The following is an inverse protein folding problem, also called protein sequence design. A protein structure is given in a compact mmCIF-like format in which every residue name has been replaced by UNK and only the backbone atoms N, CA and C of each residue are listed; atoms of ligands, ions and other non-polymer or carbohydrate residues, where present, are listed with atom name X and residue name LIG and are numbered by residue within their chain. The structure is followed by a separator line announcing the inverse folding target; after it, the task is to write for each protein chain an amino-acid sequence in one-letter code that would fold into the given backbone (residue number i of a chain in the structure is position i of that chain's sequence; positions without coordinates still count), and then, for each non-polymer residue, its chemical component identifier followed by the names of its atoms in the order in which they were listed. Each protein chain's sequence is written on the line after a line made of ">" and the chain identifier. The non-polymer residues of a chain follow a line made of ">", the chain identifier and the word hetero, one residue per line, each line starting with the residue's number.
data_IF_389596987882
#
_entry.id   IF_389596987882
#
_cell.length_a   1.000
_cell.length_b   1.000
_cell.length_c   1.000
_cell.angle_alpha   90.00
_cell.angle_beta   90.00
_cell.angle_gamma   90.00
#
_symmetry.space_group_name_H-M   'P 1'
#
loop_
_entity.id
_entity.type
_entity.pdbx_description
1 polymer ?
#
# COMPACT_ATOMS: atom_id res chain seq x y z
N UNK A 1 -41.33 -17.71 26.55
CA UNK A 1 -41.62 -16.41 25.87
C UNK A 1 -41.09 -15.18 26.58
N UNK A 2 -39.93 -15.23 26.00
CA UNK A 2 -39.37 -13.55 26.05
C UNK A 2 -39.25 -13.20 24.75
N UNK A 3 -39.65 -11.80 24.10
CA UNK A 3 -39.29 -10.88 22.96
C UNK A 3 -38.63 -9.71 23.37
N UNK A 4 -37.38 -9.61 21.88
CA UNK A 4 -36.68 -8.86 21.57
C UNK A 4 -35.10 -7.80 22.74
N UNK A 5 -34.09 -8.06 21.95
CA UNK A 5 -33.46 -6.63 21.56
C UNK A 5 -33.21 -6.59 20.17
N UNK A 6 -33.68 -5.65 19.73
CA UNK A 6 -33.58 -5.19 17.86
C UNK A 6 -32.11 -4.58 18.36
N UNK A 7 -31.51 -4.56 17.42
CA UNK A 7 -30.36 -3.02 17.71
C UNK A 7 -28.94 -3.45 17.10
N UNK A 8 -29.23 -3.94 15.70
CA UNK A 8 -27.95 -3.49 14.71
C UNK A 8 -28.29 -3.66 13.27
N UNK A 9 -28.63 -2.56 12.38
CA UNK A 9 -28.76 -2.62 11.02
C UNK A 9 -27.12 -2.07 10.83
N UNK A 10 -26.41 -2.84 9.73
CA UNK A 10 -25.47 -2.26 8.88
C UNK A 10 -24.56 -3.68 9.11
N UNK A 11 -24.74 -4.18 8.15
CA UNK A 11 -24.36 -5.69 8.33
C UNK A 11 -23.33 -5.82 6.65
N UNK A 12 -23.20 -4.97 6.48
CA UNK A 12 -22.04 -4.84 5.25
C UNK A 12 -20.55 -5.01 5.56
N UNK A 13 -20.41 -5.17 6.55
CA UNK A 13 -19.14 -5.97 7.57
C UNK A 13 -18.16 -6.64 6.19
N UNK A 14 -17.10 -6.08 5.32
CA UNK A 14 -15.64 -7.10 6.20
C UNK A 14 -14.35 -6.19 5.38
N UNK A 15 -14.67 -5.48 6.60
CA UNK A 15 -13.24 -4.73 6.36
C UNK A 15 -11.85 -5.23 6.60
N UNK A 16 -10.97 -5.60 6.20
CA UNK A 16 -9.42 -5.90 6.47
C UNK A 16 -8.68 -7.55 5.31
N UNK A 17 -7.69 -7.07 4.67
CA UNK A 17 -7.29 -8.14 3.62
C UNK A 17 -5.31 -7.43 3.91
N UNK A 18 -4.37 -8.57 4.41
CA UNK A 18 -3.57 -8.14 4.83
C UNK A 18 -2.53 -9.17 3.94
N UNK A 19 -1.51 -9.41 3.56
CA UNK A 19 -0.49 -10.49 3.25
C UNK A 19 1.01 -9.70 3.24
N UNK A 20 1.99 -10.64 3.80
CA UNK A 20 3.23 -10.18 3.91
C UNK A 20 4.14 -11.89 3.56
N UNK A 21 4.89 -11.64 2.51
CA UNK A 21 6.24 -12.94 2.53
C UNK A 21 7.12 -12.73 2.15
N UNK A 22 8.06 -13.56 2.51
CA UNK A 22 10.10 -13.59 2.38
C UNK A 22 10.19 -14.70 2.76
N UNK A 23 11.74 -14.64 2.34
CA UNK A 23 12.92 -15.85 2.72
C UNK A 23 14.12 -15.55 1.56
N UNK A 24 15.24 -15.59 2.36
CA UNK A 24 16.27 -15.41 3.19
C UNK A 24 17.37 -14.40 3.24
N UNK A 25 16.88 -13.63 4.71
CA UNK A 25 17.43 -12.10 4.90
C UNK A 25 16.72 -11.02 4.61
N UNK A 26 15.54 -10.98 5.08
CA UNK A 26 14.29 -10.32 4.45
C UNK A 26 13.86 -9.04 5.17
N UNK A 27 12.25 -8.44 4.85
CA UNK A 27 11.96 -7.98 5.82
C UNK A 27 10.58 -8.00 5.08
N UNK A 28 9.27 -8.32 5.12
CA UNK A 28 7.91 -7.94 4.41
C UNK A 28 6.85 -7.50 5.76
N UNK A 29 5.98 -6.49 5.99
CA UNK A 29 5.31 -6.19 6.60
C UNK A 29 3.95 -5.55 5.51
N UNK A 30 2.52 -5.95 6.21
CA UNK A 30 0.99 -5.06 5.54
C UNK A 30 0.08 -5.14 6.90
N UNK A 31 -0.29 -4.25 6.96
CA UNK A 31 -1.54 -4.20 8.02
C UNK A 31 -2.87 -3.20 7.04
N UNK A 32 -3.82 -3.65 6.83
CA UNK A 32 -4.94 -2.51 6.97
C UNK A 32 -6.27 -3.45 7.64
N UNK A 33 -6.88 -2.46 8.24
CA UNK A 33 -8.26 -2.34 8.58
C UNK A 33 -9.04 -1.07 8.16
N UNK A 34 -9.71 -1.61 6.97
CA UNK A 34 -10.81 -0.75 6.54
C UNK A 34 -10.49 -1.46 4.70
N UNK A 35 -9.90 -2.06 4.44
CA UNK A 35 -9.62 -3.03 3.38
C UNK A 35 -8.58 -3.22 2.42
N UNK A 36 -7.23 -3.80 2.23
CA UNK A 36 -6.48 -4.33 1.27
C UNK A 36 -4.97 -3.45 2.12
N UNK A 37 -4.05 -4.79 1.75
CA UNK A 37 -2.35 -4.42 1.59
C UNK A 37 -1.83 -5.78 1.81
N UNK A 38 -0.91 -5.71 1.07
CA UNK A 38 -0.14 -6.94 0.33
C UNK A 38 1.85 -6.69 -0.06
N UNK A 39 2.25 -7.39 1.11
CA UNK A 39 3.87 -7.21 0.97
C UNK A 39 4.72 -8.33 0.59
N UNK A 40 4.97 -8.37 -0.36
CA UNK A 40 6.82 -8.99 -1.07
C UNK A 40 7.96 -8.80 -0.69
N UNK A 41 8.58 -9.62 -0.26
CA UNK A 41 9.76 -9.29 -0.47
C UNK A 41 11.21 -10.62 -0.19
N UNK A 42 11.55 -10.56 -1.56
CA UNK A 42 13.09 -10.65 -1.95
C UNK A 42 14.02 -10.91 -1.18
N UNK A 43 15.05 -11.98 -1.65
CA UNK A 43 16.39 -12.22 -0.33
C UNK A 43 16.66 -10.59 -0.22
N UNK A 44 16.91 -10.59 1.01
CA UNK A 44 17.75 -9.29 1.39
C UNK A 44 17.01 -7.87 0.80
N UNK A 45 15.91 -7.71 1.06
CA UNK A 45 15.19 -6.88 0.61
C UNK A 45 14.07 -6.33 1.66
N UNK A 46 13.37 -5.57 1.47
CA UNK A 46 11.85 -4.81 2.42
C UNK A 46 10.99 -4.66 1.77
N UNK A 47 9.66 -4.71 2.06
CA UNK A 47 8.23 -4.57 1.79
C UNK A 47 7.29 -3.85 3.06
N UNK A 48 7.04 -3.04 2.73
CA UNK A 48 5.99 -2.15 3.46
C UNK A 48 4.33 -2.03 2.78
N UNK A 49 3.19 -2.87 2.92
CA UNK A 49 1.97 -2.27 2.55
C UNK A 49 0.85 -2.20 4.07
N UNK A 50 0.80 -0.36 3.44
CA UNK A 50 -0.83 0.06 4.51
C UNK A 50 -1.53 0.26 3.92
N UNK A 51 -2.91 -0.42 4.12
CA UNK A 51 -4.09 0.38 3.60
C UNK A 51 -4.77 0.53 4.77
N UNK A 52 -4.91 2.23 5.09
CA UNK A 52 -5.80 2.32 6.37
C UNK A 52 -7.44 3.08 5.66
N UNK A 53 -8.63 2.60 6.30
CA UNK A 53 -9.97 3.13 5.57
C UNK A 53 -10.19 3.12 4.40
N UNK A 54 -10.17 1.72 3.85
CA UNK A 54 -11.07 2.00 2.58
C UNK A 54 -10.41 1.81 1.61
N UNK A 55 -8.73 1.45 1.51
CA UNK A 55 -7.59 2.16 0.49
C UNK A 55 -7.09 0.38 -0.16
N UNK A 56 -6.24 0.75 -1.22
CA UNK A 56 -5.67 -0.49 -1.36
C UNK A 56 -3.92 -0.07 -1.85
N UNK A 57 -3.14 -1.24 -0.81
CA UNK A 57 -1.69 -1.05 -0.76
C UNK A 57 -0.84 -2.11 -1.28
N UNK A 58 0.07 -2.15 -2.19
CA UNK A 58 1.06 -3.10 -2.74
C UNK A 58 2.09 -2.99 -2.75
N UNK A 59 3.15 -3.81 -2.00
CA UNK A 59 4.54 -3.55 -2.35
C UNK A 59 5.20 -4.59 -2.48
N UNK A 60 5.89 -4.61 -3.77
CA UNK A 60 7.01 -5.52 -3.84
C UNK A 60 8.33 -5.86 -3.80
N UNK A 61 9.43 -6.24 -3.93
CA UNK A 61 10.76 -6.02 -3.60
C UNK A 61 11.82 -7.59 -3.92
N UNK A 62 12.53 -6.87 -5.24
CA UNK A 62 13.28 -7.99 -5.62
C UNK A 62 15.15 -7.40 -4.75
N UNK A 63 16.35 -8.11 -4.47
CA UNK A 63 17.22 -8.12 -3.91
C UNK A 63 18.05 -6.55 -4.08
N UNK A 64 17.78 -6.08 -2.37
CA UNK A 64 18.45 -4.95 -2.12
C UNK A 64 17.51 -3.70 -2.42
N UNK A 65 16.14 -3.84 -2.61
CA UNK A 65 15.25 -3.24 -2.82
C UNK A 65 14.23 -2.41 -1.59
N UNK A 66 13.86 -1.73 -1.35
CA UNK A 66 12.85 -1.12 -0.10
C UNK A 66 11.98 -0.56 -0.41
N UNK A 67 10.45 -0.84 -1.35
CA UNK A 67 9.20 -0.11 -1.41
C UNK A 67 8.18 0.25 -0.14
N UNK A 68 7.75 1.16 -0.18
CA UNK A 68 6.50 1.36 1.07
C UNK A 68 5.51 2.03 0.11
N UNK A 69 4.24 0.71 0.41
CA UNK A 69 3.08 1.71 -0.08
C UNK A 69 1.88 2.04 0.90
N UNK A 70 1.34 3.40 0.87
CA UNK A 70 0.77 3.92 1.60
C UNK A 70 -0.63 3.63 1.80
N UNK A 71 -1.80 3.58 1.44
CA UNK A 71 -3.60 3.65 0.88
C UNK A 71 -3.93 4.37 2.02
N UNK A 72 -4.56 5.98 1.99
CA UNK A 72 -5.03 6.54 3.49
C UNK A 72 -6.30 6.84 2.47
N UNK A 73 -7.51 5.99 2.98
CA UNK A 73 -8.45 6.49 2.93
C UNK A 73 -9.40 5.63 1.68
N UNK A 74 -10.42 6.25 1.26
CA UNK A 74 -11.55 5.39 0.34
C UNK A 74 -11.37 5.58 -1.29
N UNK A 75 -10.86 5.03 -1.64
CA UNK A 75 -10.29 4.37 -3.11
C UNK A 75 -9.12 4.89 -3.09
N UNK A 76 -8.30 5.08 -2.06
CA UNK A 76 -6.72 5.37 -2.52
C UNK A 76 -5.87 3.74 -3.26
N UNK A 77 -5.34 4.11 -4.26
CA UNK A 77 -4.74 2.89 -4.51
C UNK A 77 -2.93 3.48 -4.56
N UNK A 78 -2.07 2.57 -3.88
CA UNK A 78 -0.91 2.14 -4.01
C UNK A 78 -0.23 1.33 -4.82
N UNK A 79 0.44 1.08 -5.53
CA UNK A 79 1.58 -0.14 -6.32
C UNK A 79 2.66 0.40 -6.08
N UNK A 80 3.54 0.01 -5.67
CA UNK A 80 5.06 -0.01 -4.76
C UNK A 80 5.97 -0.77 -5.36
N UNK A 81 6.92 -1.29 -6.36
CA UNK A 81 7.67 -2.04 -7.27
C UNK A 81 9.23 -1.72 -6.70
N UNK A 82 10.17 -2.57 -5.73
CA UNK A 82 11.53 -2.58 -5.81
C UNK A 82 11.98 -3.60 -7.01
N UNK A 83 12.59 -3.25 -7.81
CA UNK A 83 13.62 -3.93 -8.97
C UNK A 83 15.11 -3.46 -9.38
N UNK A 84 15.36 -2.15 -8.71
CA UNK A 84 17.10 -2.22 -8.29
C UNK A 84 17.07 -1.95 -6.98
N UNK A 85 18.67 -1.62 -6.58
CA UNK A 85 18.95 -1.21 -5.29
C UNK A 85 18.21 0.10 -4.63
N UNK A 86 17.62 0.03 -3.67
CA UNK A 86 17.45 1.68 -3.52
C UNK A 86 15.62 1.58 -2.51
N UNK A 87 15.41 2.61 -2.23
CA UNK A 87 14.63 2.31 -1.65
C UNK A 87 13.09 3.23 -2.34
N UNK A 88 11.70 3.38 -1.93
CA UNK A 88 10.92 4.22 -2.82
C UNK A 88 9.83 4.03 -1.85
N UNK A 89 8.51 5.10 -1.72
CA UNK A 89 7.17 5.18 -0.99
C UNK A 89 6.78 5.93 -1.36
N UNK A 90 5.38 5.29 -1.48
CA UNK A 90 3.80 5.89 -2.42
C UNK A 90 2.90 5.95 -1.53
N UNK A 91 2.51 7.46 -1.05
CA UNK A 91 0.81 7.44 -0.06
C UNK A 91 -0.16 8.90 -1.49
N UNK A 92 -0.95 7.55 -1.18
CA UNK A 92 -2.43 7.97 -1.82
C UNK A 92 -3.17 8.61 -0.52
N UNK A 93 -3.81 9.80 -0.77
CA UNK A 93 -5.00 9.95 -0.11
C UNK A 93 -6.42 9.28 -0.64
N UNK A 94 -7.30 9.92 -0.29
CA UNK A 94 -8.93 9.34 -1.06
C UNK A 94 -9.23 9.39 -2.24
N UNK A 95 -9.59 8.38 -2.91
CA UNK A 95 -9.43 8.82 -4.97
C UNK A 95 -8.23 8.76 -5.57
N UNK A 96 -7.47 9.15 -4.95
CA UNK A 96 -6.03 9.24 -5.12
C UNK A 96 -5.07 7.89 -5.75
N UNK A 97 -4.67 7.51 -6.79
CA UNK A 97 -3.50 6.35 -7.38
C UNK A 97 -1.89 7.03 -7.66
N UNK A 98 -1.31 5.88 -7.05
CA UNK A 98 -0.14 6.56 -6.48
C UNK A 98 0.76 4.86 -7.38
N UNK A 99 1.57 5.16 -8.45
CA UNK A 99 2.36 3.78 -8.48
C UNK A 99 3.87 4.74 -9.20
N UNK A 100 4.67 3.31 -8.09
CA UNK A 100 6.33 3.63 -8.03
C UNK A 100 6.59 1.91 -9.16
N UNK A 101 7.09 2.42 -10.29
CA UNK A 101 7.94 0.95 -10.87
C UNK A 101 9.33 0.54 -10.57
N UNK A 102 10.12 1.61 -9.79
CA UNK A 102 11.34 0.78 -9.81
C UNK A 102 12.26 1.60 -10.72
N UNK A 103 12.05 1.33 -12.62
CA UNK A 103 12.67 1.76 -13.43
C UNK A 103 12.07 3.00 -14.54
N UNK A 104 10.64 3.29 -13.96
CA UNK A 104 10.66 4.84 -14.40
C UNK A 104 9.71 6.05 -13.41
N UNK A 105 9.58 6.74 -13.91
CA UNK A 105 9.32 8.13 -12.63
C UNK A 105 7.87 7.23 -12.33
N UNK A 106 8.04 7.82 -11.06
CA UNK A 106 6.67 7.59 -10.08
C UNK A 106 5.40 8.43 -10.66
N UNK A 107 4.11 7.92 -10.81
CA UNK A 107 3.02 8.72 -11.00
C UNK A 107 1.95 8.79 -9.75
N UNK A 108 1.34 10.16 -9.74
CA UNK A 108 0.26 10.48 -8.75
C UNK A 108 -1.08 11.42 -9.69
N UNK A 109 -2.11 10.64 -9.24
CA UNK A 109 -3.42 11.23 -9.83
C UNK A 109 -4.64 11.00 -9.14
N UNK A 110 -5.60 11.79 -9.60
CA UNK A 110 -6.61 11.29 -9.36
C UNK A 110 -7.25 12.10 -7.92
N UNK A 111 -6.19 12.57 -6.88
CA UNK A 111 -6.44 13.12 -5.66
C UNK A 111 -4.71 13.36 -4.78
N UNK A 112 -4.82 13.93 -3.43
CA UNK A 112 -3.19 14.13 -3.42
C UNK A 112 -2.39 13.06 -2.48
N UNK A 113 -1.44 13.03 -3.49
CA UNK A 113 -0.94 11.60 -3.63
C UNK A 113 0.67 12.20 -3.55
N UNK A 114 1.89 11.14 -3.32
CA UNK A 114 2.69 11.62 -3.10
C UNK A 114 4.08 10.01 -3.37
N UNK A 115 5.17 10.43 -4.12
CA UNK A 115 5.67 9.19 -3.89
C UNK A 115 7.74 9.85 -4.56
N UNK A 116 8.29 8.78 -4.08
CA UNK A 116 9.79 9.25 -4.05
C UNK A 116 10.32 8.07 -4.43
N UNK A 117 11.22 7.67 -5.13
CA UNK A 117 12.15 6.44 -6.18
C UNK A 117 12.92 7.28 -5.92
N UNK A 118 13.80 6.39 -5.33
CA UNK A 118 15.76 6.33 -5.18
C UNK A 118 16.19 5.46 -6.07
N UNK A 119 15.48 4.74 -6.91
CA UNK A 119 15.92 3.90 -7.81
C UNK A 119 15.66 4.89 -9.46
N UNK A 120 15.30 5.78 -9.42
CA UNK A 120 15.25 6.34 -10.49
C UNK A 120 15.61 8.08 -10.19
N UNK A 121 16.05 8.39 -9.11
CA UNK A 121 16.15 9.57 -8.05
C UNK A 121 15.02 10.82 -8.82
N UNK A 122 13.63 10.09 -8.85
CA UNK A 122 12.23 11.11 -9.46
C UNK A 122 11.18 11.18 -8.12
N UNK A 123 10.78 11.62 -8.33
CA UNK A 123 9.12 12.08 -7.23
C UNK A 123 8.12 12.58 -8.38
N UNK A 124 7.02 12.28 -7.62
CA UNK A 124 5.55 12.97 -8.37
C UNK A 124 4.50 13.35 -7.11
N UNK A 125 4.02 14.61 -6.70
CA UNK A 125 3.32 15.37 -6.20
C UNK A 125 2.06 15.34 -6.88
N UNK A 126 0.57 15.43 -6.25
CA UNK A 126 -0.48 15.42 -6.74
C UNK A 126 -1.12 16.01 -5.60
N UNK A 127 -1.94 17.38 -5.61
CA UNK A 127 -2.66 18.14 -4.96
C UNK A 127 -4.32 17.75 -4.62
N UNK A 128 -4.82 17.20 -5.73
CA UNK A 128 -5.80 17.27 -6.07
C UNK A 128 -6.31 17.33 -7.01
#
# INVERSE_FOLDING_TARGET
>A
MPRARRGHRLGDRLGAQCSATSAGGGAAAAYGLGGSATADAGPTSLSLAIAQNGGSATARSTQLSGPAALAIGPGATVTAAGVRPGLSIGIAGPRATVTVAGVTGPTCSGGVGFAGDFQTWQGCLSLG
#
